data_IF_490420557251
#
_entry.id   IF_490420557251
#
_cell.length_a   1.000
_cell.length_b   1.000
_cell.length_c   1.000
_cell.angle_alpha   90.00
_cell.angle_beta   90.00
_cell.angle_gamma   90.00
#
_symmetry.space_group_name_H-M   'P 1'
#
loop_
_entity.id
_entity.type
_entity.pdbx_description
1 polymer ?
#
# COMPACT_ATOMS: atom_id res chain seq x y z
N UNK A 1 -1.56 -29.99 -1.34
CA UNK A 1 -0.88 -28.92 -1.87
C UNK A 1 -1.63 -27.82 -2.14
N UNK A 2 -1.02 -26.64 -1.56
CA UNK A 2 -2.01 -25.61 -0.87
C UNK A 2 -2.81 -24.80 -1.86
N UNK A 3 -3.80 -24.68 -1.68
CA UNK A 3 -4.84 -23.39 -2.33
C UNK A 3 -4.74 -22.19 -2.11
N UNK A 4 -4.56 -21.00 -3.01
CA UNK A 4 -4.39 -19.94 -2.89
C UNK A 4 -4.35 -19.29 -1.36
N UNK A 5 -2.69 -19.15 -1.57
CA UNK A 5 -2.05 -18.64 -0.15
C UNK A 5 -2.31 -16.94 0.05
N UNK A 6 -3.48 -16.85 0.02
CA UNK A 6 -4.19 -15.48 1.03
C UNK A 6 -4.53 -15.78 2.33
N UNK A 7 -4.15 -14.50 2.64
CA UNK A 7 -4.28 -14.44 4.18
C UNK A 7 -5.32 -14.85 4.96
N UNK A 8 -6.88 -14.48 4.24
CA UNK A 8 -8.18 -15.48 5.18
C UNK A 8 -7.97 -16.76 5.08
N UNK A 9 -7.23 -17.34 4.23
CA UNK A 9 -6.56 -19.39 4.61
C UNK A 9 -6.26 -19.17 5.64
N UNK A 10 -5.08 -19.01 5.73
CA UNK A 10 -4.27 -19.01 7.16
C UNK A 10 -5.12 -18.39 8.40
N UNK A 11 -5.82 -17.25 8.23
CA UNK A 11 -6.30 -16.90 8.85
C UNK A 11 -7.61 -18.17 9.66
N UNK A 12 -8.61 -18.97 8.54
CA UNK A 12 -9.79 -19.95 8.92
C UNK A 12 -8.60 -21.24 9.54
N UNK A 13 -7.58 -21.49 8.75
CA UNK A 13 -6.64 -22.53 9.33
C UNK A 13 -6.31 -22.40 10.84
N UNK A 14 -5.77 -21.22 11.09
CA UNK A 14 -4.86 -20.91 12.10
C UNK A 14 -6.09 -21.21 13.62
N UNK A 15 -7.02 -20.44 13.23
CA UNK A 15 -8.47 -19.69 13.86
C UNK A 15 -9.46 -21.16 14.37
N UNK A 16 -8.52 -22.18 13.89
CA UNK A 16 -9.65 -23.84 13.76
C UNK A 16 -11.12 -24.13 13.27
N UNK A 17 -11.72 -25.36 13.54
CA UNK A 17 -13.19 -25.02 12.90
C UNK A 17 -13.90 -23.93 13.35
N UNK A 18 -13.54 -23.83 14.83
CA UNK A 18 -15.03 -23.29 15.30
C UNK A 18 -14.93 -21.50 15.26
N UNK A 19 -13.58 -20.48 14.95
CA UNK A 19 -13.55 -19.61 14.89
C UNK A 19 -13.17 -19.12 13.66
N UNK A 20 -12.71 -20.11 12.71
CA UNK A 20 -12.35 -20.32 11.04
C UNK A 20 -12.90 -19.33 10.13
N UNK A 21 -14.17 -19.58 10.25
CA UNK A 21 -15.21 -18.84 9.01
C UNK A 21 -15.19 -17.49 9.68
N UNK A 22 -15.03 -16.97 10.55
CA UNK A 22 -15.05 -15.39 10.90
C UNK A 22 -13.55 -14.46 11.18
N UNK A 23 -12.61 -15.77 11.36
CA UNK A 23 -11.43 -15.29 11.38
C UNK A 23 -11.49 -15.19 9.73
N UNK A 24 -11.48 -15.91 8.92
CA UNK A 24 -11.44 -15.18 7.92
C UNK A 24 -12.15 -14.38 6.98
N UNK A 25 -13.57 -14.41 7.41
CA UNK A 25 -14.10 -13.14 7.21
C UNK A 25 -13.90 -12.20 7.77
N UNK A 26 -13.08 -11.40 8.90
CA UNK A 26 -12.69 -10.37 9.19
C UNK A 26 -11.32 -9.56 8.36
N UNK A 27 -10.98 -11.00 8.06
CA UNK A 27 -8.86 -10.87 7.31
C UNK A 27 -9.64 -10.27 5.74
N UNK A 28 -10.58 -11.42 4.90
CA UNK A 28 -10.41 -11.17 3.62
C UNK A 28 -11.01 -9.59 3.53
N UNK A 29 -11.98 -9.23 4.16
CA UNK A 29 -12.77 -7.93 4.06
C UNK A 29 -11.49 -6.92 4.65
N UNK A 30 -11.04 -7.00 5.85
CA UNK A 30 -9.92 -6.43 5.88
C UNK A 30 -9.06 -5.87 4.56
N UNK A 31 -9.04 -7.48 4.21
CA UNK A 31 -7.54 -7.32 3.20
C UNK A 31 -8.37 -6.54 1.78
N UNK A 32 -9.12 -6.60 1.50
CA UNK A 32 -10.01 -6.36 0.12
C UNK A 32 -10.10 -4.50 0.53
N UNK A 33 -10.83 -4.44 1.60
CA UNK A 33 -10.77 -2.79 1.95
C UNK A 33 -9.53 -2.39 1.97
N UNK A 34 -8.16 -2.72 2.36
CA UNK A 34 -6.80 -2.13 2.11
C UNK A 34 -6.15 -2.38 0.83
N UNK A 35 -6.61 -3.23 0.10
CA UNK A 35 -6.37 -3.35 -1.27
C UNK A 35 -6.93 -2.39 -2.37
N UNK A 36 -8.00 -2.68 -1.97
CA UNK A 36 -8.86 -1.49 -2.89
C UNK A 36 -8.66 -0.05 -2.64
N UNK A 37 -8.95 0.58 -1.75
CA UNK A 37 -8.08 2.02 -1.09
C UNK A 37 -6.45 1.85 -1.56
N UNK A 38 -5.59 0.97 -1.66
CA UNK A 38 -4.49 0.66 -1.77
C UNK A 38 -4.54 1.31 -3.10
N UNK A 39 -4.93 0.93 -4.37
CA UNK A 39 -5.45 1.60 -5.56
C UNK A 39 -5.41 3.10 -5.61
N UNK A 40 -6.36 3.50 -5.06
CA UNK A 40 -6.67 4.58 -4.37
C UNK A 40 -5.54 5.58 -4.08
N UNK A 41 -4.61 4.96 -2.98
CA UNK A 41 -3.73 5.91 -2.71
C UNK A 41 -2.47 5.68 -3.79
N UNK A 42 -2.31 5.04 -4.81
CA UNK A 42 -1.57 4.87 -6.01
C UNK A 42 -2.05 5.63 -6.55
N UNK A 43 -3.41 6.23 -7.13
CA UNK A 43 -3.74 6.73 -8.39
C UNK A 43 -3.43 8.17 -7.50
N UNK A 44 -3.57 8.34 -6.30
CA UNK A 44 -3.43 9.81 -5.96
C UNK A 44 -1.90 10.33 -6.00
N UNK A 45 -1.32 8.91 -5.59
CA UNK A 45 0.41 9.52 -5.65
C UNK A 45 1.44 9.69 -6.88
N UNK A 46 0.50 8.66 -7.90
CA UNK A 46 1.07 9.15 -9.40
C UNK A 46 0.00 10.37 -9.86
N UNK A 47 -0.75 10.65 -9.68
CA UNK A 47 -1.36 12.38 -9.62
C UNK A 47 -0.41 13.20 -9.39
N UNK A 48 -0.05 13.05 -8.26
CA UNK A 48 0.55 14.11 -7.57
C UNK A 48 2.11 14.43 -8.13
N UNK A 49 2.56 13.23 -8.34
CA UNK A 49 3.67 13.15 -9.44
C UNK A 49 3.87 13.22 -10.66
N UNK A 50 2.66 13.36 -10.99
CA UNK A 50 2.56 14.15 -12.72
C UNK A 50 2.24 15.66 -12.86
N UNK A 51 1.72 16.35 -11.50
CA UNK A 51 0.96 17.22 -11.53
C UNK A 51 2.29 18.02 -11.16
N UNK A 52 3.38 17.47 -10.47
CA UNK A 52 4.80 18.37 -10.21
C UNK A 52 5.76 18.28 -11.58
N UNK A 53 5.69 17.48 -12.13
CA UNK A 53 6.24 17.05 -13.76
C UNK A 53 5.59 17.83 -14.11
N UNK A 54 4.48 18.39 -14.68
CA UNK A 54 3.67 19.02 -15.24
C UNK A 54 4.39 20.77 -14.60
N UNK A 55 4.05 20.69 -13.53
CA UNK A 55 4.35 22.33 -13.16
C UNK A 55 5.64 22.85 -12.88
N UNK A 56 6.83 22.00 -12.97
CA UNK A 56 8.02 21.84 -13.44
C UNK A 56 8.56 22.05 -14.52
N UNK A 57 7.82 21.05 -15.48
CA UNK A 57 8.10 21.29 -17.14
C UNK A 57 7.38 23.00 -17.74
N UNK A 58 6.31 23.47 -16.98
CA UNK A 58 6.18 24.67 -17.97
C UNK A 58 6.19 25.96 -16.73
N UNK A 59 6.68 25.67 -15.54
CA UNK A 59 7.59 26.61 -14.90
C UNK A 59 7.95 26.19 -13.44
N UNK A 60 7.75 27.38 -12.06
CA UNK A 60 7.34 26.45 -10.94
C UNK A 60 6.35 27.33 -10.50
N UNK A 61 5.68 26.89 -9.22
CA UNK A 61 4.33 27.87 -8.48
C UNK A 61 4.61 29.23 -8.35
N UNK A 62 6.16 29.67 -8.70
CA UNK A 62 6.56 31.13 -8.19
C UNK A 62 6.60 31.75 -9.45
N UNK A 63 7.07 30.74 -10.56
CA UNK A 63 7.50 31.06 -11.88
C UNK A 63 6.33 31.04 -12.84
N UNK A 64 5.09 31.04 -12.36
CA UNK A 64 3.95 30.80 -13.13
C UNK A 64 3.70 29.66 -14.03
N UNK A 65 4.23 28.24 -13.64
CA UNK A 65 4.08 26.84 -14.01
C UNK A 65 2.84 27.08 -13.14
N UNK A 66 2.11 25.62 -14.70
CA UNK A 66 0.80 25.11 -14.49
C UNK A 66 0.42 24.27 -13.18
N UNK A 67 -0.27 24.66 -12.07
CA UNK A 67 -0.52 24.40 -11.11
C UNK A 67 -1.83 23.69 -11.61
N UNK A 68 -2.30 21.91 -11.40
CA UNK A 68 -3.23 21.77 -11.93
C UNK A 68 -4.53 21.99 -10.58
N UNK A 69 -5.60 21.89 -11.12
CA UNK A 69 -6.49 22.90 -10.26
C UNK A 69 -7.15 21.37 -9.62
N UNK A 70 -8.09 21.60 -8.28
CA UNK A 70 -8.66 20.41 -7.87
C UNK A 70 -9.40 19.08 -8.64
N UNK A 71 -10.17 19.80 -9.90
CA UNK A 71 -10.67 19.00 -11.22
C UNK A 71 -10.09 17.88 -12.35
N UNK A 72 -8.99 19.14 -12.61
CA UNK A 72 -8.03 18.24 -13.36
C UNK A 72 -7.03 17.44 -12.42
N UNK A 73 -6.51 17.60 -11.22
CA UNK A 73 -6.17 16.98 -10.48
C UNK A 73 -7.15 15.36 -10.55
N UNK A 74 -8.48 15.80 -9.99
CA UNK A 74 -9.41 14.18 -10.14
C UNK A 74 -9.43 13.61 -11.83
N UNK A 75 -9.28 14.27 -12.41
CA UNK A 75 -9.23 13.67 -13.70
C UNK A 75 -8.00 13.15 -14.29
N UNK A 76 -6.98 13.01 -13.70
CA UNK A 76 -5.73 12.48 -13.94
C UNK A 76 -5.91 11.46 -12.65
N UNK A 77 -6.46 10.85 -11.12
CA UNK A 77 -6.68 10.30 -10.64
C UNK A 77 -7.98 9.36 -11.54
N UNK A 78 -8.61 9.47 -11.96
CA UNK A 78 -9.61 9.00 -12.58
C UNK A 78 -8.71 8.09 -13.56
N UNK A 79 -7.93 9.14 -14.49
CA UNK A 79 -7.43 8.56 -15.75
C UNK A 79 -6.58 7.90 -15.80
N UNK A 80 -5.47 7.28 -14.37
CA UNK A 80 -4.93 6.58 -13.73
C UNK A 80 -5.76 5.21 -13.32
N UNK A 81 -6.54 5.28 -12.87
CA UNK A 81 -7.30 4.62 -12.25
C UNK A 81 -8.24 3.59 -13.47
N UNK A 82 -8.44 4.29 -14.18
CA UNK A 82 -9.11 3.63 -15.65
C UNK A 82 -7.90 3.15 -16.77
N UNK A 83 -6.78 3.75 -16.76
CA UNK A 83 -5.46 3.25 -16.93
C UNK A 83 -5.64 1.66 -16.71
N UNK A 84 -5.28 1.35 -15.38
CA UNK A 84 -4.61 0.63 -14.72
C UNK A 84 -5.73 -1.01 -14.45
N UNK A 85 -7.40 -0.25 -14.84
CA UNK A 85 -8.38 -1.48 -15.13
C UNK A 85 -8.07 -1.78 -16.37
N UNK A 86 -8.13 -1.19 -17.74
CA UNK A 86 -7.57 -1.31 -18.85
C UNK A 86 -6.92 -2.43 -19.10
N UNK A 87 -5.49 -2.20 -18.29
CA UNK A 87 -4.75 -2.90 -18.34
C UNK A 87 -4.45 -4.30 -17.95
N UNK A 88 -5.29 -4.38 -16.88
CA UNK A 88 -5.66 -5.29 -15.97
C UNK A 88 -6.84 -6.31 -16.78
N UNK A 89 -7.39 -6.09 -18.08
CA UNK A 89 -8.14 -7.18 -18.87
C UNK A 89 -7.17 -7.27 -19.55
N UNK A 90 -6.06 -7.12 -20.38
CA UNK A 90 -5.25 -7.84 -21.00
C UNK A 90 -5.10 -9.39 -20.27
N UNK A 91 -4.56 -10.16 -21.31
CA UNK A 91 -3.93 -11.85 -21.09
C UNK A 91 -3.05 -11.09 -19.71
N UNK A 92 -2.41 -13.00 -18.78
CA UNK A 92 -1.85 -12.71 -18.01
C UNK A 92 -0.93 -12.30 -18.50
N UNK A 93 -0.26 -12.98 -19.49
CA UNK A 93 1.17 -12.53 -20.14
C UNK A 93 1.34 -11.11 -20.07
N UNK A 94 0.66 -10.60 -20.38
CA UNK A 94 1.18 -8.78 -20.58
C UNK A 94 1.12 -8.40 -19.41
N UNK A 95 0.17 -8.40 -18.33
CA UNK A 95 0.29 -8.09 -17.17
C UNK A 95 1.87 -8.95 -16.73
N UNK A 96 2.15 -9.74 -16.33
CA UNK A 96 3.55 -10.68 -16.32
C UNK A 96 4.91 -10.02 -16.89
N UNK A 97 4.40 -9.83 -18.14
CA UNK A 97 5.58 -8.69 -18.96
C UNK A 97 5.65 -7.20 -18.15
N UNK A 98 4.50 -6.27 -17.89
CA UNK A 98 4.32 -5.54 -17.65
C UNK A 98 5.30 -5.57 -15.82
N UNK A 99 5.34 -7.07 -15.27
CA UNK A 99 5.58 -7.04 -13.83
C UNK A 99 7.19 -7.04 -13.51
N UNK A 100 8.25 -7.88 -15.05
CA UNK A 100 8.94 -7.37 -15.21
C UNK A 100 10.22 -6.11 -15.88
N UNK A 101 9.15 -5.37 -16.28
CA UNK A 101 9.61 -3.94 -16.83
C UNK A 101 9.38 -3.33 -15.61
N UNK A 102 8.51 -3.19 -14.71
CA UNK A 102 8.51 -3.15 -13.24
C UNK A 102 9.38 -2.93 -12.32
N UNK A 103 9.69 -4.00 -12.19
CA UNK A 103 10.95 -4.28 -11.42
C UNK A 103 12.15 -3.83 -11.70
N UNK A 104 12.95 -3.50 -13.06
CA UNK A 104 14.01 -2.96 -13.38
C UNK A 104 14.00 -1.78 -13.43
N UNK A 105 12.30 -1.36 -13.38
CA UNK A 105 12.31 0.44 -13.74
C UNK A 105 12.07 0.81 -12.50
N UNK A 106 12.01 -0.11 -11.07
CA UNK A 106 12.08 0.03 -9.57
C UNK A 106 13.80 0.13 -8.94
N UNK A 107 14.29 -0.88 -9.17
CA UNK A 107 15.98 -1.54 -9.35
C UNK A 107 16.52 -0.04 -10.06
N UNK A 108 16.43 -0.40 -11.30
CA UNK A 108 17.54 0.52 -12.52
C UNK A 108 17.46 1.85 -11.65
N UNK A 109 15.82 2.79 -11.75
CA UNK A 109 15.40 3.78 -11.86
C UNK A 109 15.59 4.58 -10.05
N UNK A 110 15.18 3.90 -9.03
CA UNK A 110 16.00 4.05 -7.73
C UNK A 110 17.71 4.04 -7.06
N UNK A 111 18.20 3.19 -8.04
CA UNK A 111 19.72 3.23 -8.06
C UNK A 111 19.79 4.92 -8.08
N UNK A 112 19.14 4.91 -9.86
CA UNK A 112 19.89 6.43 -10.05
C UNK A 112 19.22 7.26 -9.08
N UNK A 113 18.29 7.36 -8.45
CA UNK A 113 17.90 8.42 -7.59
C UNK A 113 18.74 8.73 -6.24
N UNK A 114 19.09 7.44 -6.13
CA UNK A 114 20.06 7.02 -5.18
C UNK A 114 21.54 7.97 -5.06
N UNK A 115 22.11 7.40 -6.32
CA UNK A 115 23.73 7.58 -6.21
C UNK A 115 23.42 8.99 -7.02
N UNK A 116 22.75 9.48 -8.22
CA UNK A 116 22.58 10.63 -8.57
C UNK A 116 22.06 12.31 -8.04
N UNK A 117 21.41 11.97 -7.30
CA UNK A 117 20.76 13.20 -6.47
C UNK A 117 21.80 13.87 -5.66
N UNK A 118 22.47 12.80 -4.42
CA UNK A 118 23.56 13.77 -3.89
C UNK A 118 24.86 13.89 -5.02
N UNK A 119 25.04 13.47 -5.87
CA UNK A 119 26.42 14.21 -6.93
C UNK A 119 25.28 15.37 -7.55
N UNK A 120 24.52 15.51 -7.96
CA UNK A 120 24.09 16.65 -8.28
C UNK A 120 23.54 18.10 -7.30
N UNK A 121 23.63 17.20 -6.41
CA UNK A 121 23.34 18.44 -5.23
C UNK A 121 25.48 19.23 -5.03
N UNK A 122 25.07 20.59 -4.99
CA UNK A 122 26.68 20.99 -4.49
C UNK A 122 26.36 21.21 -3.25
N UNK A 123 25.86 20.95 -2.23
CA UNK A 123 25.96 21.20 -1.05
C UNK A 123 25.00 19.62 -0.27
N UNK A 124 26.00 19.54 0.04
CA UNK A 124 25.20 18.03 1.36
C UNK A 124 24.92 18.30 2.46
N UNK A 125 24.06 18.29 3.58
CA UNK A 125 24.21 18.20 5.19
C UNK A 125 25.29 17.62 5.45
N UNK A 126 26.17 17.77 6.05
CA UNK A 126 26.59 17.05 7.67
C UNK A 126 26.00 15.76 7.81
N UNK A 127 26.86 14.72 8.19
CA UNK A 127 26.43 13.65 8.74
C UNK A 127 25.87 13.80 10.16
N UNK A 128 26.31 14.33 10.81
CA UNK A 128 25.66 15.05 12.46
C UNK A 128 24.33 15.70 12.19
N UNK A 129 24.15 16.00 10.65
CA UNK A 129 22.66 16.64 10.78
C UNK A 129 22.13 15.81 10.18
N UNK A 130 21.79 14.91 9.40
CA UNK A 130 21.52 13.29 9.08
C UNK A 130 20.58 12.42 10.34
N UNK A 131 22.18 12.07 11.09
CA UNK A 131 21.96 11.00 12.04
C UNK A 131 21.76 11.72 13.40
N UNK A 132 21.36 13.35 13.72
CA UNK A 132 20.88 13.58 15.08
C UNK A 132 20.07 14.58 14.97
N UNK A 133 19.83 16.05 13.95
CA UNK A 133 19.22 16.74 13.99
C UNK A 133 17.56 16.11 14.15
N UNK A 134 17.05 16.49 14.92
CA UNK A 134 15.45 16.45 14.79
C UNK A 134 14.79 17.90 14.57
N UNK A 135 14.06 18.07 13.61
CA UNK A 135 13.21 19.08 13.03
C UNK A 135 11.56 18.44 13.38
N UNK A 136 10.94 18.96 13.18
CA UNK A 136 9.45 19.47 13.13
C UNK A 136 8.83 20.89 12.61
N UNK A 137 7.79 20.78 12.09
CA UNK A 137 7.43 22.16 11.36
C UNK A 137 6.00 22.23 11.53
N UNK A 138 5.72 22.77 13.06
CA UNK A 138 4.75 23.11 13.76
C UNK A 138 3.88 24.52 12.68
N UNK A 139 4.64 24.93 11.77
CA UNK A 139 3.42 26.09 11.06
C UNK A 139 2.96 25.24 9.95
N UNK A 140 3.28 24.33 9.72
CA UNK A 140 2.99 23.50 8.49
C UNK A 140 1.78 22.95 8.66
N UNK A 141 2.44 21.82 9.83
CA UNK A 141 1.27 21.00 10.67
C UNK A 141 0.45 21.18 11.44
N UNK A 142 0.73 22.32 12.34
CA UNK A 142 0.19 22.55 13.76
C UNK A 142 0.66 21.39 14.79
N UNK A 143 1.40 20.98 14.74
CA UNK A 143 1.87 19.91 15.59
C UNK A 143 3.15 20.40 16.25
N UNK A 144 2.82 20.93 17.46
CA UNK A 144 4.03 21.17 18.36
C UNK A 144 4.83 19.96 19.59
N UNK A 145 3.80 19.34 19.53
CA UNK A 145 4.08 18.06 20.53
C UNK A 145 5.55 17.06 19.98
N UNK A 146 6.54 17.16 20.54
CA UNK A 146 7.44 16.54 20.15
C UNK A 146 7.74 14.70 20.10
N UNK A 147 6.97 13.98 21.08
CA UNK A 147 6.68 12.75 20.92
C UNK A 147 5.19 12.58 19.87
N UNK A 148 4.74 13.53 19.72
CA UNK A 148 2.99 13.17 18.80
C UNK A 148 3.95 13.28 17.36
N UNK A 149 4.80 14.09 17.13
CA UNK A 149 5.72 13.70 15.84
C UNK A 149 6.53 12.80 15.84
N UNK A 150 7.09 12.34 16.68
CA UNK A 150 7.84 10.91 16.69
C UNK A 150 6.81 9.85 16.41
N UNK A 151 5.62 9.95 16.93
CA UNK A 151 5.00 8.91 17.09
C UNK A 151 4.22 8.83 14.99
N UNK A 152 4.27 10.33 14.51
CA UNK A 152 3.30 10.32 13.53
C UNK A 152 5.11 9.98 12.31
N UNK A 153 6.12 10.14 12.38
CA UNK A 153 6.94 9.73 11.33
C UNK A 153 7.50 8.65 11.01
N UNK A 154 6.68 7.43 12.16
CA UNK A 154 6.92 6.47 11.97
C UNK A 154 5.54 5.60 10.60
N UNK A 155 4.91 6.64 10.12
CA UNK A 155 4.02 6.04 8.98
C UNK A 155 4.74 6.01 7.87
N UNK A 156 5.42 6.95 7.38
CA UNK A 156 5.93 6.76 6.22
C UNK A 156 6.89 5.13 6.24
N UNK A 157 7.57 5.03 7.09
CA UNK A 157 8.20 3.70 7.08
C UNK A 157 7.20 2.54 6.76
N UNK A 158 5.97 2.62 7.54
CA UNK A 158 5.23 1.46 7.66
C UNK A 158 4.40 1.22 5.91
N UNK A 159 4.17 2.46 5.50
CA UNK A 159 3.69 2.55 4.72
C UNK A 159 4.39 2.17 3.10
N UNK A 160 5.66 2.48 2.88
CA UNK A 160 7.07 1.78 1.95
C UNK A 160 7.35 0.49 2.26
N UNK A 161 6.27 -0.18 3.54
CA UNK A 161 6.72 -1.77 3.59
C UNK A 161 5.36 -2.11 2.91
N UNK A 162 4.60 -1.77 2.27
CA UNK A 162 2.97 -2.48 2.24
C UNK A 162 3.16 -3.26 0.40
N UNK A 163 2.66 -4.69 1.07
CA UNK A 163 2.40 -5.59 0.14
C UNK A 163 3.52 -6.66 -0.26
N UNK A 164 4.38 -6.78 1.02
CA UNK A 164 5.63 -7.71 1.18
C UNK A 164 4.61 -9.47 0.88
N UNK A 165 3.50 -9.13 0.94
CA UNK A 165 3.08 -10.44 0.75
C UNK A 165 1.75 -10.87 -0.42
N UNK A 166 2.48 -10.06 -1.90
CA UNK A 166 2.29 -10.52 -2.82
C UNK A 166 2.80 -11.95 -3.17
N UNK A 167 3.76 -11.77 -3.05
CA UNK A 167 4.86 -12.86 -2.63
C UNK A 167 3.62 -14.47 -2.66
N UNK A 168 2.85 -14.11 -1.71
CA UNK A 168 2.34 -15.27 -0.77
C UNK A 168 1.36 -15.74 -1.97
N UNK A 169 0.62 -14.38 -2.64
CA UNK A 169 -0.81 -14.51 -3.69
C UNK A 169 -0.12 -15.44 -5.10
N UNK A 170 1.33 -15.49 -5.06
CA UNK A 170 1.60 -15.87 -6.22
C UNK A 170 2.24 -17.66 -6.03
N UNK A 171 1.70 -18.00 -4.56
CA UNK A 171 2.48 -19.27 -3.82
C UNK A 171 1.81 -20.35 -4.95
N UNK A 172 0.56 -20.32 -5.77
CA UNK A 172 0.13 -21.73 -6.54
C UNK A 172 1.30 -21.81 -7.77
N UNK A 173 1.70 -20.85 -8.57
CA UNK A 173 2.47 -20.36 -9.64
C UNK A 173 3.87 -21.12 -9.07
N UNK A 174 4.20 -21.12 -7.89
CA UNK A 174 5.58 -20.89 -7.04
C UNK A 174 6.24 -22.66 -7.30
N UNK A 175 7.21 -22.98 -7.58
CA UNK A 175 8.35 -24.28 -7.37
C UNK A 175 8.96 -24.03 -5.98
N UNK A 176 8.08 -24.87 -5.35
CA UNK A 176 8.95 -25.33 -3.89
C UNK A 176 7.89 -24.69 -3.30
N UNK A 177 6.54 -23.91 -2.98
CA UNK A 177 6.25 -22.72 -2.23
C UNK A 177 6.57 -22.23 -0.39
N UNK A 178 6.30 -24.27 -0.51
CA UNK A 178 6.35 -24.32 1.32
C UNK A 178 8.03 -23.55 1.44
N UNK A 179 8.84 -23.43 1.05
CA UNK A 179 10.32 -23.19 1.59
C UNK A 179 10.83 -21.66 1.04
N UNK A 180 10.04 -21.25 -0.77
CA UNK A 180 10.47 -20.51 -1.54
C UNK A 180 9.65 -18.95 -0.94
N UNK A 181 8.15 -19.64 -0.27
CA UNK A 181 7.46 -18.57 -0.03
C UNK A 181 7.92 -17.64 1.11
N UNK A 182 8.49 -18.22 2.02
CA UNK A 182 8.77 -17.73 3.64
C UNK A 182 10.09 -16.84 3.18
N UNK A 183 11.30 -17.43 2.70
CA UNK A 183 12.49 -16.79 2.21
C UNK A 183 12.29 -15.71 1.05
N UNK A 184 11.70 -15.71 0.29
CA UNK A 184 10.67 -14.53 -0.29
C UNK A 184 10.55 -13.38 0.54
N UNK A 185 9.58 -13.50 1.12
CA UNK A 185 8.88 -12.85 2.02
C UNK A 185 9.97 -11.88 2.81
N UNK A 186 11.11 -12.59 3.05
CA UNK A 186 11.79 -11.87 4.25
C UNK A 186 12.86 -11.32 3.81
N UNK A 187 13.63 -11.95 2.29
CA UNK A 187 14.71 -11.53 1.98
C UNK A 187 14.27 -10.42 1.09
N UNK A 188 12.77 -10.20 0.48
CA UNK A 188 12.00 -8.34 -0.51
C UNK A 188 12.25 -7.89 0.98
N UNK A 189 11.76 -7.85 2.27
CA UNK A 189 11.37 -7.07 3.14
C UNK A 189 13.31 -6.60 3.38
N UNK A 190 14.19 -7.52 3.48
CA UNK A 190 15.39 -6.96 4.24
C UNK A 190 15.90 -6.32 2.87
N UNK A 191 15.79 -6.43 1.35
CA UNK A 191 16.21 -5.76 0.21
C UNK A 191 15.88 -4.28 0.63
N UNK A 192 14.62 -4.39 -0.16
CA UNK A 192 13.45 -3.07 0.25
C UNK A 192 14.15 -1.97 1.50
N UNK A 193 14.27 -2.72 2.82
CA UNK A 193 14.45 -2.10 3.94
C UNK A 193 16.16 -1.16 3.74
N UNK A 194 16.73 -2.05 3.08
CA UNK A 194 18.16 -0.99 2.97
C UNK A 194 18.26 -0.28 1.73
N UNK A 195 17.12 -0.50 0.84
CA UNK A 195 17.57 0.13 -0.27
C UNK A 195 16.56 1.54 -0.09
N UNK A 196 14.92 1.61 0.31
CA UNK A 196 14.68 2.85 1.10
C UNK A 196 15.48 3.54 2.08
N UNK A 197 15.94 2.98 3.26
CA UNK A 197 17.37 3.29 3.58
C UNK A 197 17.97 4.60 2.80
N UNK A 198 19.01 3.76 2.03
CA UNK A 198 19.48 4.37 1.15
C UNK A 198 18.96 5.27 0.10
N UNK A 199 18.02 5.37 0.07
CA UNK A 199 17.16 6.37 -0.97
C UNK A 199 16.90 7.39 0.45
N UNK A 200 16.45 7.52 1.59
CA UNK A 200 15.75 8.67 2.47
C UNK A 200 17.39 9.03 2.69
N UNK A 201 18.56 8.40 2.99
CA UNK A 201 19.90 8.89 3.45
C UNK A 201 19.77 10.31 2.11
N UNK A 202 20.36 9.64 1.20
CA UNK A 202 20.02 10.14 -0.43
C UNK A 202 19.73 11.49 -0.44
N UNK A 203 17.90 11.75 -0.32
CA UNK A 203 17.13 12.70 0.10
C UNK A 203 17.29 13.52 1.14
N UNK A 204 17.77 13.17 1.94
CA UNK A 204 17.87 13.61 3.63
C UNK A 204 20.09 14.58 3.32
N UNK A 205 20.48 13.69 2.94
CA UNK A 205 21.55 14.59 2.63
C UNK A 205 21.64 15.95 1.58
N UNK A 206 20.63 15.86 0.73
CA UNK A 206 20.28 16.49 -0.11
C UNK A 206 19.35 17.90 -0.13
N UNK A 207 18.99 17.91 1.58
CA UNK A 207 18.48 19.20 1.95
C UNK A 207 19.11 20.19 2.09
N UNK A 208 18.48 21.27 0.83
CA UNK A 208 19.15 22.56 1.16
C UNK A 208 18.85 23.53 2.45
N UNK A 209 17.23 23.56 2.32
CA UNK A 209 16.58 24.62 3.72
C UNK A 209 15.19 23.36 3.60
N UNK A 210 15.19 22.99 5.23
CA UNK A 210 14.01 22.20 6.05
C UNK A 210 12.86 23.32 5.88
N UNK A 211 12.92 24.48 6.44
CA UNK A 211 11.47 25.20 6.64
C UNK A 211 11.28 25.51 4.94
N UNK A 212 11.57 25.72 4.16
CA UNK A 212 11.39 25.87 2.74
C UNK A 212 10.66 24.38 2.15
N UNK A 213 11.16 23.15 2.61
CA UNK A 213 10.55 21.97 1.64
C UNK A 213 8.77 22.21 1.88
N UNK A 214 8.65 22.33 3.28
CA UNK A 214 6.93 22.84 3.57
C UNK A 214 6.44 23.23 2.77
N UNK A 215 7.07 24.97 2.12
CA UNK A 215 6.29 26.16 2.44
C UNK A 215 5.51 25.59 1.14
N UNK A 216 4.12 26.48 1.30
CA UNK A 216 3.46 26.43 0.36
C UNK A 216 3.74 27.20 -1.32
N UNK A 217 4.30 28.36 -0.83
CA UNK A 217 4.86 29.35 -1.38
C UNK A 217 6.48 28.94 -2.10
N UNK A 218 6.63 27.79 -1.85
CA UNK A 218 7.88 27.49 -2.48
C UNK A 218 7.75 26.49 -4.36
N UNK A 219 8.93 26.52 -4.92
CA UNK A 219 8.61 26.22 -6.34
C UNK A 219 7.65 24.69 -6.95
N UNK A 220 7.60 23.99 -5.94
CA UNK A 220 6.70 22.73 -6.13
C UNK A 220 5.58 23.11 -5.38
N UNK A 221 4.80 23.97 -4.28
CA UNK A 221 3.60 24.18 -3.95
C UNK A 221 3.88 23.46 -2.21
N UNK A 222 4.38 23.25 -1.61
CA UNK A 222 4.59 22.08 -0.63
C UNK A 222 3.90 21.15 -0.92
N UNK A 223 4.21 20.71 -1.91
CA UNK A 223 2.55 19.78 -1.74
C UNK A 223 3.63 18.13 -2.02
N UNK A 224 4.63 17.79 -2.85
CA UNK A 224 5.78 17.01 -2.81
C UNK A 224 7.04 17.11 -2.25
N UNK A 225 8.18 16.69 -0.90
CA UNK A 225 8.79 17.15 -0.62
C UNK A 225 10.25 16.90 -1.15
N UNK A 226 9.86 15.62 -1.75
CA UNK A 226 11.11 14.98 -2.75
C UNK A 226 10.78 15.87 -4.10
N UNK A 227 10.24 16.00 -4.53
CA UNK A 227 10.02 17.01 -5.53
C UNK A 227 10.83 18.31 -5.35
N UNK A 228 10.70 18.77 -4.44
CA UNK A 228 11.25 20.40 -3.81
C UNK A 228 12.88 19.84 -3.95
N UNK A 229 13.48 18.66 -3.01
CA UNK A 229 14.92 18.71 -2.86
C UNK A 229 15.00 17.93 -4.33
N UNK A 230 14.74 17.25 -5.11
CA UNK A 230 15.44 16.83 -6.44
C UNK A 230 15.21 18.54 -7.31
N UNK A 231 14.09 19.42 -7.08
CA UNK A 231 14.28 20.78 -7.78
C UNK A 231 15.30 21.65 -7.12
N UNK A 232 15.71 21.72 -6.60
CA UNK A 232 16.75 22.22 -5.65
C UNK A 232 18.08 21.91 -5.63
N UNK A 233 18.40 20.57 -5.90
CA UNK A 233 19.72 20.08 -6.35
C UNK A 233 20.17 19.97 -7.66
N UNK A 234 18.96 20.21 -8.86
CA UNK A 234 19.44 20.63 -9.91
C UNK A 234 19.46 22.07 -11.02
N UNK A 235 18.04 22.35 -10.35
CA UNK A 235 18.31 24.17 -10.14
C UNK A 235 19.46 24.62 -9.52
N UNK A 236 19.94 24.42 -8.48
CA UNK A 236 21.25 25.22 -7.91
C UNK A 236 22.47 24.71 -8.75
N UNK A 237 22.37 23.24 -9.41
CA UNK A 237 23.64 23.48 -10.10
C UNK A 237 23.58 23.04 -11.80
N UNK A 238 22.78 23.56 -12.00
CA UNK A 238 22.64 23.61 -13.32
C UNK A 238 21.62 25.18 -14.28
N UNK A 239 20.97 25.81 -13.02
CA UNK A 239 19.98 26.57 -13.30
C UNK A 239 18.76 26.02 -14.22
N UNK A 240 18.73 24.89 -14.46
CA UNK A 240 17.43 24.17 -15.03
C UNK A 240 16.47 23.17 -14.12
N UNK A 241 15.75 23.25 -14.89
CA UNK A 241 14.61 22.05 -13.66
C UNK A 241 14.72 20.73 -14.73
N UNK A 242 14.96 20.62 -15.93
CA UNK A 242 14.56 19.75 -16.58
C UNK A 242 15.38 18.06 -16.39
N UNK A 243 16.50 18.49 -15.38
CA UNK A 243 17.09 17.04 -14.54
C UNK A 243 15.93 16.67 -13.43
N UNK A 244 15.68 17.84 -13.21
CA UNK A 244 14.21 17.97 -11.68
C UNK A 244 13.28 16.80 -12.57
N UNK A 245 12.62 17.25 -13.70
CA UNK A 245 11.48 16.58 -14.72
C UNK A 245 11.63 15.05 -14.40
N UNK A 246 12.83 14.75 -15.39
CA UNK A 246 13.72 13.57 -15.49
C UNK A 246 13.62 12.28 -14.31
N UNK A 247 13.94 13.11 -13.29
CA UNK A 247 14.11 12.37 -12.19
C UNK A 247 12.32 12.17 -11.90
N UNK A 248 11.36 13.21 -11.56
CA UNK A 248 10.18 13.03 -11.07
C UNK A 248 9.12 11.97 -11.94
N UNK A 249 9.83 11.83 -13.34
CA UNK A 249 9.71 11.06 -14.07
C UNK A 249 9.74 9.35 -13.77
N UNK A 250 10.55 9.35 -13.33
CA UNK A 250 11.30 8.19 -12.20
C UNK A 250 10.45 7.51 -11.60
N UNK A 251 10.11 8.44 -10.81
CA UNK A 251 9.57 8.55 -9.39
C UNK A 251 8.18 8.04 -9.84
N UNK A 252 7.81 8.98 -10.55
CA UNK A 252 5.74 8.99 -11.61
C UNK A 252 5.60 7.44 -12.22
N UNK A 253 6.69 6.79 -13.03
CA UNK A 253 6.65 5.41 -13.35
C UNK A 253 6.48 4.42 -12.23
N UNK A 254 7.68 4.68 -11.49
CA UNK A 254 7.19 3.49 -9.88
C UNK A 254 5.77 3.82 -9.31
N UNK A 255 5.37 4.92 -9.39
CA UNK A 255 3.93 5.16 -8.75
C UNK A 255 2.74 4.03 -9.94
N UNK A 256 3.25 4.44 -11.00
CA UNK A 256 2.08 3.64 -12.08
C UNK A 256 2.15 2.49 -12.24
N UNK A 257 3.77 2.18 -11.79
CA UNK A 257 3.87 0.44 -12.06
C UNK A 257 3.20 -0.11 -10.68
N UNK A 258 3.39 0.19 -9.63
CA UNK A 258 2.71 0.09 -8.41
C UNK A 258 0.90 -0.26 -8.28
N UNK A 259 0.78 0.92 -9.22
CA UNK A 259 -0.83 0.94 -8.86
C UNK A 259 -1.11 -0.21 -9.73
N UNK A 260 -0.69 -0.35 -11.14
CA UNK A 260 -0.62 -1.41 -12.04
C UNK A 260 -0.80 -2.73 -11.12
N UNK A 261 0.05 -3.41 -10.66
CA UNK A 261 0.53 -4.52 -9.94
C UNK A 261 -0.34 -4.62 -8.59
N UNK A 262 -1.07 -3.31 -7.43
CA UNK A 262 -1.97 -3.14 -6.75
C UNK A 262 -3.07 -3.44 -6.92
N UNK A 263 -3.98 -3.22 -8.59
CA UNK A 263 -5.09 -3.36 -8.84
C UNK A 263 -5.30 -4.87 -9.33
N UNK A 264 -4.00 -5.25 -9.57
CA UNK A 264 -3.99 -6.97 -9.95
C UNK A 264 -4.34 -7.66 -8.75
N UNK A 265 -4.07 -7.29 -7.62
CA UNK A 265 -3.82 -7.88 -6.02
C UNK A 265 -5.01 -7.78 -5.62
N UNK A 266 -6.12 -7.17 -6.09
CA UNK A 266 -6.90 -6.49 -5.24
C UNK A 266 -8.32 -7.04 -6.32
N UNK A 267 -8.18 -7.13 -7.80
CA UNK A 267 -9.04 -7.97 -8.13
C UNK A 267 -8.89 -9.79 -7.70
N UNK A 268 -7.89 -9.89 -7.92
CA UNK A 268 -7.64 -11.85 -7.55
C UNK A 268 -8.52 -11.72 -6.15
N UNK A 269 -8.00 -10.86 -5.37
CA UNK A 269 -8.61 -10.75 -3.64
C UNK A 269 -10.02 -10.97 -3.78
N UNK A 270 -10.64 -9.51 -4.56
CA UNK A 270 -11.88 -9.57 -4.14
C UNK A 270 -13.05 -11.25 -5.72
N UNK A 271 -11.98 -11.68 -6.34
CA UNK A 271 -12.27 -12.87 -6.95
C UNK A 271 -12.65 -13.73 -5.99
N UNK A 272 -11.69 -13.99 -5.06
CA UNK A 272 -11.10 -15.42 -4.58
C UNK A 272 -12.53 -14.94 -3.25
N UNK A 273 -12.99 -14.03 -3.02
CA UNK A 273 -14.07 -14.02 -2.10
C UNK A 273 -15.58 -14.17 -2.59
N UNK A 274 -15.31 -13.70 -4.03
CA UNK A 274 -16.75 -13.92 -4.17
C UNK A 274 -17.42 -15.73 -5.16
N UNK A 275 -15.69 -15.83 -5.32
CA UNK A 275 -16.07 -17.41 -5.20
C UNK A 275 -16.58 -18.20 -4.01
N UNK A 276 -16.46 -18.14 -2.80
CA UNK A 276 -16.70 -18.35 -1.71
C UNK A 276 -18.07 -17.78 -1.17
N UNK A 277 -18.58 -17.03 -2.15
CA UNK A 277 -19.96 -16.38 -2.06
C UNK A 277 -19.93 -14.92 -0.69
N UNK A 278 -18.62 -14.59 -0.74
CA UNK A 278 -18.32 -13.49 0.55
C UNK A 278 -18.54 -12.32 0.37
N UNK A 279 -18.86 -11.67 -1.32
CA UNK A 279 -19.23 -10.24 -1.57
C UNK A 279 -20.86 -10.36 -2.15
N UNK A 280 -21.36 -9.33 -1.97
CA UNK A 280 -22.77 -9.18 -2.68
C UNK A 280 -22.46 -9.04 -4.05
N UNK A 281 -23.31 -9.65 -4.73
CA UNK A 281 -23.54 -9.91 -6.68
C UNK A 281 -22.24 -10.92 -6.94
N UNK A 282 -21.46 -11.74 -5.70
CA UNK A 282 -21.03 -12.59 -6.24
C UNK A 282 -20.60 -13.68 -7.47
N UNK A 283 -21.77 -13.80 -8.04
CA UNK A 283 -21.89 -14.17 -9.55
C UNK A 283 -21.46 -13.63 -10.49
N UNK A 284 -21.52 -12.64 -10.28
CA UNK A 284 -20.89 -11.21 -11.31
C UNK A 284 -19.59 -11.49 -11.13
N UNK A 285 -19.22 -11.35 -10.15
CA UNK A 285 -17.49 -10.75 -10.16
C UNK A 285 -16.78 -12.14 -10.36
N UNK A 286 -17.61 -13.28 -9.96
CA UNK A 286 -16.44 -14.81 -10.08
C UNK A 286 -16.29 -14.99 -11.54
N UNK A 287 -17.12 -14.56 -12.32
CA UNK A 287 -16.66 -14.40 -13.84
C UNK A 287 -15.45 -14.23 -14.48
N UNK A 288 -14.55 -15.39 -14.75
CA UNK A 288 -13.44 -15.14 -15.79
C UNK A 288 -13.80 -14.55 -17.03
N UNK A 289 -12.56 -14.37 -17.42
CA UNK A 289 -12.94 -14.20 -19.30
C UNK A 289 -12.56 -15.33 -19.63
N UNK A 290 -13.13 -15.70 -20.97
CA UNK A 290 -12.80 -17.22 -21.33
C UNK A 290 -11.33 -16.94 -22.12
N UNK A 291 -10.87 -15.89 -22.78
CA UNK A 291 -9.60 -15.86 -23.62
C UNK A 291 -8.13 -15.48 -22.73
N UNK A 292 -8.67 -14.48 -21.83
CA UNK A 292 -7.50 -14.15 -20.84
C UNK A 292 -7.34 -14.95 -19.56
N UNK A 293 -8.56 -15.48 -19.19
CA UNK A 293 -8.43 -16.05 -17.45
C UNK A 293 -8.38 -14.84 -16.87
N UNK A 294 -8.74 -13.49 -16.32
CA UNK A 294 -8.88 -12.71 -15.77
C UNK A 294 -9.83 -12.31 -15.17
N UNK A 295 -9.95 -12.21 -14.12
CA UNK A 295 -11.44 -11.54 -13.67
C UNK A 295 -11.92 -10.11 -13.81
N UNK A 296 -12.32 -9.75 -15.29
CA UNK A 296 -12.64 -8.58 -15.62
C UNK A 296 -13.37 -7.77 -14.69
N UNK A 297 -14.30 -8.29 -14.11
CA UNK A 297 -15.69 -7.83 -13.64
C UNK A 297 -15.32 -7.14 -12.02
N UNK A 298 -14.15 -7.89 -11.52
CA UNK A 298 -13.76 -7.65 -10.30
C UNK A 298 -12.53 -6.04 -10.46
N UNK A 299 -12.39 -6.76 -11.34
CA UNK A 299 -10.94 -5.08 -11.98
C UNK A 299 -11.75 -4.10 -12.03
N UNK A 300 -13.19 -4.33 -12.49
CA UNK A 300 -13.77 -3.34 -12.96
C UNK A 300 -14.29 -2.49 -11.93
N UNK A 301 -14.84 -3.26 -10.76
CA UNK A 301 -15.45 -3.33 -9.40
C UNK A 301 -14.02 -2.41 -8.48
N UNK A 302 -12.97 -2.90 -8.62
CA UNK A 302 -11.86 -2.10 -7.53
C UNK A 302 -12.18 -0.84 -8.32
N UNK A 303 -12.14 -0.34 -9.49
CA UNK A 303 -11.71 1.04 -10.59
C UNK A 303 -13.05 1.72 -9.91
N UNK A 304 -14.02 1.55 -9.62
CA UNK A 304 -15.07 1.93 -9.27
C UNK A 304 -15.63 2.45 -7.76
N UNK A 305 -15.03 1.74 -6.95
CA UNK A 305 -14.89 1.76 -6.15
C UNK A 305 -13.77 2.82 -5.79
N UNK A 306 -12.70 2.68 -6.24
CA UNK A 306 -10.90 3.57 -5.84
C UNK A 306 -11.76 5.08 -6.51
N UNK A 307 -12.56 5.20 -7.63
CA UNK A 307 -12.58 6.52 -8.50
C UNK A 307 -13.56 7.03 -7.07
N UNK A 308 -14.94 6.70 -6.53
CA UNK A 308 -15.88 6.56 -5.64
C UNK A 308 -15.00 7.45 -4.21
N UNK A 309 -14.06 6.21 -3.67
CA UNK A 309 -12.96 7.24 -2.52
C UNK A 309 -12.22 8.38 -3.03
N UNK A 310 -11.79 8.98 -4.39
CA UNK A 310 -11.44 9.83 -4.87
C UNK A 310 -12.25 10.82 -4.84
N UNK A 311 -13.36 10.68 -5.30
CA UNK A 311 -14.27 12.47 -5.08
C UNK A 311 -14.19 13.27 -3.85
N UNK A 312 -13.94 13.03 -2.99
CA UNK A 312 -13.85 14.11 -1.94
C UNK A 312 -12.54 14.68 -2.33
N UNK A 313 -12.02 14.33 -3.31
CA UNK A 313 -10.88 15.49 -3.25
C UNK A 313 -10.76 17.11 -4.19
N UNK A 314 -12.14 17.08 -4.56
CA UNK A 314 -12.81 18.34 -5.22
C UNK A 314 -13.09 19.46 -4.08
N UNK A 315 -13.44 18.82 -2.91
CA UNK A 315 -13.63 19.48 -1.33
C UNK A 315 -12.88 19.72 -0.08
N UNK A 316 -11.96 18.01 -0.31
CA UNK A 316 -11.38 18.35 1.27
C UNK A 316 -9.43 18.30 1.35
N UNK A 317 -8.85 18.66 2.06
CA UNK A 317 -7.41 18.79 1.98
C UNK A 317 -6.87 17.78 2.29
N UNK A 318 -7.10 16.89 2.95
CA UNK A 318 -6.78 15.36 3.80
C UNK A 318 -7.09 14.18 3.15
N UNK A 319 -7.54 14.24 1.62
CA UNK A 319 -7.78 12.91 0.94
C UNK A 319 -6.87 11.77 0.60
N UNK A 320 -5.90 12.41 0.47
CA UNK A 320 -4.81 11.46 0.53
C UNK A 320 -4.82 11.10 1.83
N UNK A 321 -4.16 11.31 2.90
CA UNK A 321 -3.55 11.37 4.31
C UNK A 321 -4.94 10.12 4.65
N UNK A 322 -6.43 10.12 4.22
CA UNK A 322 -7.79 9.47 4.81
C UNK A 322 -7.33 7.80 3.45
N UNK A 323 -7.49 7.95 2.59
CA UNK A 323 -7.25 6.91 1.54
C UNK A 323 -6.24 6.38 1.80
N UNK A 324 -4.70 6.58 2.14
CA UNK A 324 -3.41 5.92 2.53
C UNK A 324 -3.96 5.09 4.03
N UNK A 325 -4.54 5.88 5.21
CA UNK A 325 -4.66 5.21 6.13
C UNK A 325 -5.59 4.02 5.80
N UNK A 326 -6.91 4.55 5.33
CA UNK A 326 -7.80 3.33 5.24
C UNK A 326 -6.94 2.21 4.40
N UNK A 327 -5.95 2.49 3.56
CA UNK A 327 -5.21 1.05 2.70
C UNK A 327 -4.52 0.40 3.76
N UNK A 328 -3.58 1.41 4.70
CA UNK A 328 -2.66 0.64 5.22
C UNK A 328 -3.30 0.10 7.16
N UNK A 329 -4.50 0.66 7.21
CA UNK A 329 -5.00 0.07 8.50
C UNK A 329 -6.06 -1.50 7.96
N UNK A 330 -6.70 -1.21 6.65
CA UNK A 330 -7.22 -2.63 6.00
C UNK A 330 -5.95 -3.94 5.95
N UNK A 331 -5.30 -3.23 5.06
CA UNK A 331 -3.44 -4.42 4.82
C UNK A 331 -3.07 -4.74 6.87
N UNK A 332 -2.78 -4.01 7.29
CA UNK A 332 -2.02 -4.41 8.60
C UNK A 332 -2.75 -5.38 8.97
N UNK A 333 -4.06 -4.31 9.29
CA UNK A 333 -5.34 -4.87 10.34
C UNK A 333 -5.53 -6.77 9.70
N UNK A 334 -6.02 -6.60 8.60
CA UNK A 334 -6.00 -8.02 8.10
C UNK A 334 -4.91 -9.54 8.75
N UNK A 335 -3.51 -8.82 8.86
CA UNK A 335 -2.50 -9.52 10.17
C UNK A 335 -2.68 -9.82 11.33
N UNK A 336 -3.24 -8.66 11.66
CA UNK A 336 -3.79 -8.99 12.97
C UNK A 336 -4.38 -10.67 13.53
N UNK A 337 -5.52 -10.97 12.51
CA UNK A 337 -6.38 -11.97 12.48
C UNK A 337 -5.58 -13.64 12.73
N UNK A 338 -4.48 -13.82 11.66
CA UNK A 338 -3.92 -14.59 11.70
C UNK A 338 -2.99 -15.04 12.89
N UNK A 339 -2.32 -13.96 13.07
CA UNK A 339 -1.11 -13.88 14.11
C UNK A 339 -1.32 -13.44 15.36
N UNK A 340 -3.00 -12.92 15.51
CA UNK A 340 -3.52 -13.19 17.25
C UNK A 340 -4.14 -14.75 17.12
N UNK A 341 -4.46 -15.24 16.16
CA UNK A 341 -5.13 -16.72 16.16
C UNK A 341 -3.45 -17.35 16.63
N UNK A 342 -2.74 -17.42 16.11
CA UNK A 342 -1.28 -17.77 16.29
C UNK A 342 -1.13 -17.75 17.77
N UNK A 343 -1.06 -16.60 18.35
CA UNK A 343 -0.21 -16.67 19.79
C UNK A 343 -1.86 -17.24 20.95
N UNK A 344 -3.20 -17.36 20.44
CA UNK A 344 -3.92 -17.71 21.30
C UNK A 344 -4.11 -18.88 21.03
N UNK A 345 -4.32 -19.96 20.16
CA UNK A 345 -4.87 -20.91 19.34
C UNK A 345 -3.80 -21.83 20.02
N UNK A 346 -4.55 -23.26 20.41
CA UNK A 346 -3.17 -24.48 21.31
C UNK A 346 -2.64 -25.10 19.58
N UNK A 347 -1.40 -25.52 20.01
CA UNK A 347 -0.92 -26.14 19.13
C UNK A 347 -1.21 -27.34 18.44
N UNK A 348 -2.22 -28.32 18.92
CA UNK A 348 -2.25 -29.45 19.31
C UNK A 348 -2.75 -29.98 18.13
N UNK A 349 -3.56 -29.39 16.79
CA UNK A 349 -3.22 -29.78 15.45
C UNK A 349 -2.28 -29.09 14.52
N UNK A 350 -1.77 -28.28 14.66
CA UNK A 350 -0.76 -27.45 14.00
C UNK A 350 0.60 -28.44 13.57
N UNK A 351 0.68 -28.58 12.35
CA UNK A 351 2.16 -29.56 11.58
C UNK A 351 2.84 -28.55 11.66
N UNK A 352 4.38 -28.39 11.42
CA UNK A 352 5.60 -27.46 11.55
C UNK A 352 5.84 -27.34 10.18
N UNK A 353 5.76 -26.66 9.04
CA UNK A 353 5.98 -26.39 7.74
C UNK A 353 8.09 -26.55 7.73
N UNK A 354 8.43 -26.02 6.71
CA UNK A 354 9.81 -26.26 6.88
C UNK A 354 10.52 -25.01 7.74
N UNK A 355 10.15 -23.78 7.32
CA UNK A 355 10.35 -22.59 8.32
C UNK A 355 9.51 -22.48 9.66
N UNK A 356 9.96 -22.76 10.64
CA UNK A 356 9.65 -23.30 12.17
C UNK A 356 10.45 -21.49 13.03
N UNK A 357 9.60 -20.76 13.88
CA UNK A 357 9.98 -20.14 14.55
C UNK A 357 10.67 -20.81 16.35
N UNK A 358 10.04 -22.25 16.01
CA UNK A 358 9.66 -23.10 17.86
C UNK A 358 9.34 -22.13 18.37
N UNK A 359 10.18 -22.05 19.86
CA UNK A 359 9.91 -21.47 21.02
C UNK A 359 9.37 -19.79 20.82
N UNK A 360 10.34 -19.50 20.03
CA UNK A 360 10.27 -17.84 19.77
C UNK A 360 9.26 -17.02 18.86
N UNK A 361 8.27 -18.17 18.51
CA UNK A 361 6.78 -17.51 17.44
C UNK A 361 6.04 -16.68 18.76
N UNK A 362 5.92 -17.06 19.94
CA UNK A 362 4.78 -16.47 20.84
C UNK A 362 5.74 -15.13 20.66
N UNK A 363 6.85 -14.40 21.81
CA UNK A 363 7.16 -13.08 21.66
C UNK A 363 7.09 -12.54 20.30
N UNK A 364 7.70 -13.10 19.27
CA UNK A 364 7.43 -12.74 17.94
C UNK A 364 5.41 -12.17 17.81
N UNK A 365 5.01 -13.37 17.49
CA UNK A 365 3.66 -12.85 17.37
C UNK A 365 3.01 -11.57 18.00
N UNK A 366 3.53 -11.76 19.77
CA UNK A 366 2.97 -10.49 20.66
C UNK A 366 3.76 -9.62 20.24
N UNK A 367 5.10 -8.92 20.12
CA UNK A 367 5.35 -8.24 19.06
C UNK A 367 4.84 -7.59 18.19
N UNK A 368 4.74 -8.17 17.23
CA UNK A 368 3.91 -8.00 15.58
C UNK A 368 2.86 -7.67 16.03
N UNK A 369 2.12 -8.11 16.83
CA UNK A 369 0.20 -7.80 17.01
C UNK A 369 0.56 -6.67 18.26
N UNK A 370 1.30 -5.91 19.39
CA UNK A 370 1.55 -5.15 19.01
C UNK A 370 2.30 -3.84 18.79
N UNK A 371 2.58 -4.02 17.86
CA UNK A 371 3.10 -2.95 16.67
C UNK A 371 2.32 -2.86 15.11
N UNK A 372 1.37 -3.76 15.34
CA UNK A 372 -0.34 -3.90 14.05
C UNK A 372 -0.99 -2.89 15.20
N UNK A 373 -1.20 -2.82 16.37
CA UNK A 373 -2.02 -2.08 17.52
C UNK A 373 -1.72 -0.76 17.13
N UNK A 374 -0.56 -0.66 17.46
CA UNK A 374 0.84 0.99 17.19
C UNK A 374 0.06 1.42 15.74
N UNK A 375 0.56 0.83 14.85
CA UNK A 375 0.50 1.42 13.63
C UNK A 375 -0.81 1.71 13.01
N UNK A 376 -2.08 0.52 13.53
CA UNK A 376 -3.25 1.15 13.30
C UNK A 376 -3.65 2.62 13.77
N UNK A 377 -3.62 2.39 15.47
CA UNK A 377 -3.62 3.86 16.52
C UNK A 377 -3.17 4.69 15.36
N UNK A 378 -1.81 4.85 15.40
CA UNK A 378 -1.00 5.92 14.20
C UNK A 378 -1.70 6.61 13.44
N UNK A 379 -2.06 5.73 12.04
CA UNK A 379 -2.81 5.82 10.80
C UNK A 379 -4.33 6.57 11.34
N UNK A 380 -4.66 6.35 12.33
CA UNK A 380 -6.12 7.52 12.27
C UNK A 380 -6.00 8.30 13.75
N UNK A 381 -4.83 8.72 13.83
CA UNK A 381 -4.73 10.24 14.19
C UNK A 381 -4.17 10.86 13.64
N UNK A 382 -4.81 12.60 14.06
CA UNK A 382 -4.25 13.68 12.86
C UNK A 382 -3.27 13.86 12.53
N UNK A 383 -2.85 14.46 11.50
CA UNK A 383 -1.88 14.30 10.73
C UNK A 383 -1.57 16.00 10.79
N UNK A 384 -2.68 17.05 10.96
CA UNK A 384 -2.56 18.52 11.23
C UNK A 384 -3.51 18.80 12.11
N UNK A 385 -3.33 19.77 12.22
CA UNK A 385 -3.83 21.06 13.28
C UNK A 385 -4.11 22.46 12.76
N UNK A 386 -4.70 23.11 13.22
CA UNK A 386 -6.39 22.88 13.65
C UNK A 386 -6.85 21.85 13.13
N UNK A 387 -8.03 21.25 13.86
CA UNK A 387 -8.85 20.03 13.29
C UNK A 387 -10.04 20.48 13.06
N UNK A 388 -10.21 20.67 11.64
CA UNK A 388 -10.82 21.11 11.03
C UNK A 388 -12.00 20.43 9.88
N UNK A 389 -13.07 20.66 9.54
CA UNK A 389 -13.78 19.72 8.84
C UNK A 389 -13.01 19.78 7.43
N UNK A 390 -12.05 20.17 6.69
CA UNK A 390 -11.61 19.67 5.71
C UNK A 390 -10.46 19.50 5.99
N UNK A 391 -9.92 19.21 7.26
CA UNK A 391 -8.13 19.17 7.56
C UNK A 391 -8.17 17.55 8.64
N UNK A 392 -9.50 17.00 8.90
CA UNK A 392 -9.97 15.77 9.56
C UNK A 392 -9.48 14.94 9.12
N UNK A 393 -8.83 14.37 9.37
CA UNK A 393 -8.49 12.65 8.58
C UNK A 393 -9.67 11.50 9.06
N UNK A 394 -11.15 11.68 7.48
CA UNK A 394 -12.08 10.67 7.36
C UNK A 394 -11.99 9.36 7.45
N UNK A 395 -10.60 8.76 7.83
CA UNK A 395 -10.52 6.87 7.70
C UNK A 395 -11.14 6.20 8.53
N UNK A 396 -10.88 6.80 10.29
CA UNK A 396 -11.49 6.23 11.42
C UNK A 396 -13.09 6.62 11.17
N UNK A 397 -13.67 7.08 10.37
CA UNK A 397 -15.45 7.21 10.38
C UNK A 397 -15.75 6.00 9.00
N UNK A 398 -14.78 6.29 7.60
CA UNK A 398 -14.81 5.35 6.86
C UNK A 398 -14.72 4.17 7.40
N UNK A 399 -13.93 3.59 8.05
CA UNK A 399 -13.33 1.95 8.85
C UNK A 399 -14.40 1.91 9.29
N UNK A 400 -14.74 2.73 10.73
CA UNK A 400 -15.78 2.22 11.26
C UNK A 400 -17.15 1.85 10.52
N UNK A 401 -17.46 2.66 10.25
CA UNK A 401 -18.96 2.30 8.60
C UNK A 401 -18.36 1.02 8.14
N UNK A 402 -17.53 1.01 7.45
CA UNK A 402 -17.48 -0.27 6.27
C UNK A 402 -17.44 -1.22 7.20
N UNK A 403 -16.51 -1.41 8.25
CA UNK A 403 -16.14 -2.39 9.53
C UNK A 403 -17.62 -2.90 10.06
N UNK A 404 -18.54 -2.10 10.44
CA UNK A 404 -19.66 -1.73 11.00
C UNK A 404 -20.64 -2.53 10.16
N UNK A 405 -20.83 -2.36 8.68
CA UNK A 405 -21.79 -2.86 8.05
C UNK A 405 -20.81 -4.47 7.78
N UNK A 406 -20.24 -4.99 7.28
CA UNK A 406 -19.28 -6.12 7.18
C UNK A 406 -19.57 -6.85 8.63
N UNK A 407 -19.99 -6.49 9.86
CA UNK A 407 -19.75 -7.46 10.96
C UNK A 407 -21.27 -7.11 10.84
N UNK A 408 -22.23 -6.38 10.84
CA UNK A 408 -23.91 -6.44 10.68
C UNK A 408 -23.96 -7.34 10.12
N UNK A 409 -23.73 -7.32 8.54
CA UNK A 409 -23.85 -8.29 7.88
C UNK A 409 -23.65 -9.95 8.50
N UNK A 410 -22.03 -10.12 9.06
CA UNK A 410 -22.55 -11.54 9.62
C UNK A 410 -22.89 -11.81 10.80
N UNK A 411 -23.37 -10.69 11.43
CA UNK A 411 -24.46 -11.16 12.71
C UNK A 411 -25.82 -11.86 12.29
N UNK A 412 -26.26 -10.91 11.07
CA UNK A 412 -27.56 -11.23 10.66
C UNK A 412 -27.57 -12.40 10.06
N UNK A 413 -27.16 -12.49 9.00
CA UNK A 413 -26.89 -13.42 7.73
C UNK A 413 -25.86 -14.39 7.61
N UNK A 414 -24.53 -13.63 7.53
CA UNK A 414 -22.99 -14.41 6.99
C UNK A 414 -22.85 -15.47 7.79
N UNK A 415 -22.99 -15.23 9.48
CA UNK A 415 -22.63 -16.96 9.87
C UNK A 415 -23.49 -17.87 9.95
N UNK A 416 -24.61 -17.77 8.91
CA UNK A 416 -25.31 -19.16 8.37
C UNK A 416 -24.63 -19.90 7.48
N UNK A 417 -24.23 -18.87 6.62
CA UNK A 417 -23.73 -19.89 5.46
C UNK A 417 -22.32 -19.74 4.75
N UNK A 418 -21.58 -19.06 5.88
CA UNK A 418 -20.42 -18.61 4.98
C UNK A 418 -19.14 -19.98 5.85
N UNK A 419 -18.66 -20.93 5.36
CA UNK A 419 -18.00 -22.20 6.25
C UNK A 419 -16.39 -21.57 5.83
N UNK A 420 -15.61 -20.49 5.49
CA UNK A 420 -14.68 -20.37 4.82
C UNK A 420 -14.04 -20.45 3.43
N UNK A 421 -12.69 -20.56 3.29
CA UNK A 421 -12.52 -20.83 2.03
C UNK A 421 -12.55 -22.36 1.71
N UNK A 422 -12.49 -22.42 0.44
CA UNK A 422 -13.36 -23.80 -0.21
C UNK A 422 -12.07 -24.63 -0.80
N UNK A 423 -11.67 -25.73 -0.04
CA UNK A 423 -10.89 -26.71 -0.51
C UNK A 423 -11.28 -26.95 -1.75
N UNK A 424 -9.99 -26.71 -3.19
CA UNK A 424 -10.28 -26.78 -4.09
C UNK A 424 -9.78 -28.67 -4.13
N UNK A 425 -9.54 -29.59 -3.41
CA UNK A 425 -9.17 -30.85 -3.66
C UNK A 425 -9.51 -32.10 -2.73
N UNK A 426 -10.77 -32.85 -3.31
CA UNK A 426 -11.31 -34.13 -3.02
C UNK A 426 -9.75 -34.88 -2.49
N UNK A 427 -9.85 -35.02 -0.66
CA UNK A 427 -9.27 -36.05 -0.29
C UNK A 427 -9.55 -37.30 -0.29
N UNK A 428 -8.73 -37.56 -1.47
CA UNK A 428 -9.34 -39.18 -1.67
C UNK A 428 -9.00 -40.13 -0.56
N UNK A 429 -10.24 -40.55 -0.09
CA UNK A 429 -10.24 -41.14 1.21
C UNK A 429 -9.87 -42.91 1.05
N UNK A 430 -8.49 -42.89 0.58
CA UNK A 430 -8.46 -44.29 0.22
C UNK A 430 -7.06 -44.82 0.47
N UNK A 431 -6.45 -43.88 1.24
CA UNK A 431 -4.90 -43.97 1.83
C UNK A 431 -4.92 -44.04 3.50
N UNK A 432 -6.01 -44.61 4.42
CA UNK A 432 -5.59 -44.63 5.33
C UNK A 432 -6.03 -46.37 5.53
N UNK A 433 -5.95 -46.92 4.92
CA UNK A 433 -6.00 -48.43 5.26
C UNK A 433 -4.86 -49.30 4.28
N UNK A 434 -3.85 -49.05 4.84
CA UNK A 434 -2.76 -50.14 4.09
C UNK A 434 -1.36 -49.97 5.16
#
# INVERSE_FOLDING_TARGET
>A
YQTTGSLYFWAAHLAGPRWGPFASWCCAWLETIGLVSGVGAQAYSASQSLQMIILLATGTNTGGGYYASRGVFLSMYIGFTLIWATLNTFALEVIAFFGIISMWWQVIGGLVVIIMLPLVAQQTQPASFVFTHFQTSPESTGISSKPYAIIMSVLLSNYCLYGYDSAAHLTEETKGADRTGPFAILSSIGIISVFGWAYNLALTFSIKDFDYLYDENNETGGALVPAQIIYDAFYGRYHNSAGAVVFLCIIWGSFFFCGLAVTTSAARVIYALSRDNGIPFSPIWRKLHPKSKVPVNAVWLCAAISIILGLPILKMDVVFTAILSISTVGWVGGYAVPIFARLVMEERNFKPGPFYLGRARRPICLVAFLWIGYTCSAFLLPTSYPIRLKTFNYAPVALAVCMGLVMLWWVLDARKWFKGPVRNIEVDSSSQHC
#
